data_IF_655828140506
#
_entry.id   IF_655828140506
#
_cell.length_a   1.000
_cell.length_b   1.000
_cell.length_c   1.000
_cell.angle_alpha   90.00
_cell.angle_beta   90.00
_cell.angle_gamma   90.00
#
_symmetry.space_group_name_H-M   'P 1'
#
loop_
_entity.id
_entity.type
_entity.pdbx_description
1 polymer ?
#
# COMPACT_ATOMS: atom_id res chain seq x y z
N UNK A 1 -8.10 13.71 37.71
CA UNK A 1 -8.52 13.05 36.83
C UNK A 1 -8.84 13.77 35.43
N UNK A 2 -7.87 14.57 34.83
CA UNK A 2 -7.65 15.23 33.56
C UNK A 2 -7.65 14.13 32.27
N UNK A 3 -8.55 14.23 31.59
CA UNK A 3 -8.64 13.60 30.48
C UNK A 3 -8.06 14.45 29.40
N UNK A 4 -6.79 14.78 29.01
CA UNK A 4 -6.31 15.59 27.83
C UNK A 4 -7.15 14.70 26.83
N UNK A 5 -8.28 15.35 26.22
CA UNK A 5 -9.21 15.06 25.37
C UNK A 5 -8.15 16.18 24.05
N UNK A 6 -6.69 14.98 23.47
CA UNK A 6 -6.46 15.66 22.08
C UNK A 6 -7.18 16.09 21.09
N UNK A 7 -7.80 17.20 21.08
CA UNK A 7 -8.57 17.93 19.67
C UNK A 7 -8.33 17.43 18.69
N UNK A 8 -8.69 15.94 17.79
CA UNK A 8 -8.55 15.16 16.83
C UNK A 8 -8.45 16.86 15.74
N UNK A 9 -7.70 17.09 14.95
CA UNK A 9 -7.88 18.11 13.71
C UNK A 9 -8.95 17.76 13.06
N UNK A 10 -9.76 18.26 12.28
CA UNK A 10 -10.90 18.05 11.04
C UNK A 10 -10.50 17.01 9.78
N UNK A 11 -8.96 17.35 9.70
CA UNK A 11 -8.64 16.18 8.49
C UNK A 11 -8.17 14.89 9.15
N UNK A 12 -8.11 14.98 10.05
CA UNK A 12 -7.78 13.33 10.82
C UNK A 12 -9.28 12.70 11.69
N UNK A 13 -10.27 13.67 11.78
CA UNK A 13 -11.75 12.84 11.77
C UNK A 13 -12.07 12.44 10.17
N UNK A 14 -11.95 13.49 9.69
CA UNK A 14 -12.64 13.35 7.74
C UNK A 14 -11.56 11.83 7.99
N UNK A 15 -10.33 11.49 8.18
CA UNK A 15 -9.48 10.17 7.37
C UNK A 15 -10.09 9.16 8.16
N UNK A 16 -10.07 9.20 9.34
CA UNK A 16 -10.74 8.13 10.31
C UNK A 16 -12.30 7.71 9.52
N UNK A 17 -13.16 8.76 9.54
CA UNK A 17 -14.41 8.53 9.09
C UNK A 17 -14.21 7.80 7.43
N UNK A 18 -13.53 8.61 6.20
CA UNK A 18 -13.08 7.99 5.48
C UNK A 18 -12.45 6.16 5.24
N UNK A 19 -11.31 5.94 6.18
CA UNK A 19 -10.64 4.68 6.68
C UNK A 19 -12.04 3.43 7.21
N UNK A 20 -12.89 3.80 8.53
CA UNK A 20 -13.77 3.09 8.43
C UNK A 20 -14.56 2.44 7.48
N UNK A 21 -15.10 3.56 6.64
CA UNK A 21 -15.91 3.37 5.27
C UNK A 21 -15.20 2.46 4.36
N UNK A 22 -14.18 2.29 4.27
CA UNK A 22 -13.25 2.04 3.41
C UNK A 22 -12.82 0.47 3.62
N UNK A 23 -12.76 0.10 4.91
CA UNK A 23 -12.75 -0.96 5.51
C UNK A 23 -13.61 -1.79 5.61
N UNK A 24 -15.03 -1.07 5.56
CA UNK A 24 -16.17 -2.01 5.51
C UNK A 24 -16.52 -2.35 3.78
N UNK A 25 -16.16 -1.70 2.87
CA UNK A 25 -16.01 -1.64 1.77
C UNK A 25 -15.32 -3.20 1.26
N UNK A 26 -13.63 -3.18 2.20
CA UNK A 26 -12.89 -4.31 1.62
C UNK A 26 -13.72 -5.33 2.26
N UNK A 27 -13.89 -5.38 3.73
CA UNK A 27 -14.50 -6.45 4.19
C UNK A 27 -15.81 -7.34 3.04
N UNK A 28 -16.27 -6.53 2.40
CA UNK A 28 -17.46 -7.00 1.41
C UNK A 28 -16.50 -7.42 0.42
N UNK A 29 -15.19 -6.93 -0.09
CA UNK A 29 -15.11 -7.62 -1.03
C UNK A 29 -14.46 -9.26 -0.82
N UNK A 30 -14.12 -8.90 0.70
CA UNK A 30 -13.20 -10.26 1.06
C UNK A 30 -13.89 -10.76 1.07
N UNK A 31 -15.35 -11.40 1.42
CA UNK A 31 -16.00 -12.18 1.14
C UNK A 31 -16.93 -12.46 -0.73
N UNK A 32 -16.56 -11.58 -1.29
CA UNK A 32 -16.92 -11.42 -2.87
C UNK A 32 -15.85 -12.36 -3.63
N UNK A 33 -14.24 -11.76 -3.81
CA UNK A 33 -13.25 -12.65 -3.82
C UNK A 33 -13.13 -14.02 -2.64
N UNK A 34 -13.74 -14.27 -2.04
CA UNK A 34 -13.30 -15.87 -1.07
C UNK A 34 -14.47 -16.80 -1.95
N UNK A 35 -14.99 -16.55 -2.73
CA UNK A 35 -16.20 -17.36 -3.71
C UNK A 35 -16.05 -19.01 -3.86
N UNK A 36 -16.80 -19.65 -3.20
CA UNK A 36 -17.14 -21.13 -3.22
C UNK A 36 -15.24 -22.08 -3.08
N UNK A 37 -14.12 -21.70 -3.27
CA UNK A 37 -12.80 -22.27 -3.18
C UNK A 37 -11.80 -21.77 -3.02
N UNK A 38 -11.80 -20.55 -2.26
CA UNK A 38 -10.49 -19.80 -2.14
C UNK A 38 -9.94 -19.32 -3.20
N UNK A 39 -9.95 -20.23 -4.59
CA UNK A 39 -9.04 -19.82 -5.94
C UNK A 39 -9.79 -19.01 -6.56
N UNK A 40 -8.79 -17.69 -6.94
CA UNK A 40 -8.39 -16.81 -7.49
C UNK A 40 -9.73 -16.33 -8.66
N UNK A 41 -10.73 -15.91 -9.24
CA UNK A 41 -11.82 -15.80 -10.35
C UNK A 41 -10.62 -15.79 -11.24
N UNK A 42 -9.39 -15.14 -12.01
CA UNK A 42 -9.03 -14.73 -12.98
C UNK A 42 -8.01 -15.90 -13.63
N UNK A 43 -8.23 -16.03 -14.25
CA UNK A 43 -7.51 -17.19 -15.17
C UNK A 43 -6.44 -16.93 -16.34
N UNK A 44 -6.49 -15.98 -17.01
CA UNK A 44 -5.90 -15.27 -18.16
C UNK A 44 -6.22 -14.37 -18.69
N UNK A 45 -5.60 -13.69 -20.12
CA UNK A 45 -5.94 -12.34 -20.71
C UNK A 45 -7.04 -13.02 -22.13
N UNK A 46 -7.85 -12.72 -21.81
CA UNK A 46 -8.82 -12.81 -23.32
C UNK A 46 -8.78 -11.63 -24.22
N UNK A 47 -8.57 -12.56 -25.81
CA UNK A 47 -8.75 -11.73 -27.00
C UNK A 47 -9.67 -11.54 -27.68
N UNK A 48 -10.02 -10.93 -28.66
CA UNK A 48 -11.38 -10.41 -29.65
C UNK A 48 -11.39 -12.04 -30.20
N UNK A 49 -10.21 -12.74 -30.46
CA UNK A 49 -10.78 -14.23 -30.85
C UNK A 49 -11.12 -15.22 -29.68
N UNK A 50 -12.09 -15.33 -28.53
CA UNK A 50 -11.87 -15.49 -27.30
C UNK A 50 -10.82 -16.62 -27.05
N UNK A 51 -9.29 -16.55 -27.05
CA UNK A 51 -8.46 -16.88 -27.04
C UNK A 51 -8.02 -16.71 -25.86
N UNK A 52 -7.87 -17.35 -24.49
CA UNK A 52 -7.56 -17.25 -23.22
C UNK A 52 -6.27 -17.43 -22.94
N UNK A 53 -5.12 -16.54 -22.59
CA UNK A 53 -3.89 -16.45 -22.10
C UNK A 53 -3.35 -16.96 -20.65
N UNK A 54 -3.17 -18.12 -20.30
CA UNK A 54 -2.99 -18.28 -18.98
C UNK A 54 -1.94 -17.77 -18.49
N UNK A 55 -2.22 -16.87 -17.30
CA UNK A 55 -1.65 -15.91 -16.45
C UNK A 55 0.26 -16.68 -15.72
N UNK A 56 0.75 -16.34 -15.61
CA UNK A 56 1.83 -16.12 -14.69
C UNK A 56 2.24 -16.05 -13.17
N UNK A 57 2.29 -16.48 -12.51
CA UNK A 57 2.49 -16.37 -10.83
C UNK A 57 3.69 -14.92 -10.58
N UNK A 58 3.66 -14.35 -11.65
CA UNK A 58 4.83 -13.37 -11.45
C UNK A 58 4.14 -12.04 -10.59
N UNK A 59 5.10 -11.63 -9.54
CA UNK A 59 4.48 -10.61 -8.69
C UNK A 59 3.79 -9.14 -9.23
N UNK A 60 4.75 -9.13 -10.09
CA UNK A 60 4.65 -7.60 -10.62
C UNK A 60 3.48 -7.83 -11.82
N UNK A 61 3.02 -8.80 -12.37
CA UNK A 61 1.76 -9.16 -13.14
C UNK A 61 0.52 -8.99 -12.17
N UNK A 62 0.66 -9.90 -11.40
CA UNK A 62 -0.57 -10.01 -10.40
C UNK A 62 -0.40 -9.18 -9.61
N UNK A 63 0.02 -8.28 -9.10
CA UNK A 63 -0.25 -6.82 -8.65
C UNK A 63 -0.89 -5.69 -9.68
N UNK A 64 -0.65 -5.54 -11.02
CA UNK A 64 -1.49 -5.02 -11.67
C UNK A 64 -2.83 -5.66 -12.01
N UNK A 65 -2.78 -6.69 -12.25
CA UNK A 65 -4.13 -7.66 -12.80
C UNK A 65 -5.14 -7.67 -11.25
N UNK A 66 -4.41 -7.08 -10.07
CA UNK A 66 -5.51 -6.76 -8.72
C UNK A 66 -5.89 -5.09 -8.78
N UNK A 67 -4.34 -4.52 -8.97
CA UNK A 67 -5.01 -3.21 -8.91
C UNK A 67 -6.13 -2.91 -10.49
N UNK A 68 -6.06 -3.51 -11.67
CA UNK A 68 -7.14 -3.20 -12.68
C UNK A 68 -8.54 -3.78 -12.30
N UNK A 69 -8.31 -4.44 -11.31
CA UNK A 69 -9.69 -5.60 -10.52
C UNK A 69 -10.16 -4.60 -9.99
N UNK A 70 -9.86 -4.46 -8.76
CA UNK A 70 -10.05 -3.53 -7.31
C UNK A 70 -10.82 -1.76 -7.91
N UNK A 71 -10.10 -1.88 -8.83
CA UNK A 71 -10.32 0.01 -9.45
C UNK A 71 -11.66 0.37 -9.81
N UNK A 72 -12.74 -0.76 -10.46
CA UNK A 72 -14.28 -0.06 -10.35
C UNK A 72 -14.68 -0.37 -8.99
N UNK A 73 -14.60 -1.26 -8.40
CA UNK A 73 -14.90 -1.19 -6.47
C UNK A 73 -14.63 -0.06 -6.19
N UNK A 74 -13.55 0.51 -6.27
CA UNK A 74 -12.91 1.91 -5.37
C UNK A 74 -13.65 2.93 -6.01
N UNK A 75 -14.02 2.92 -7.50
CA UNK A 75 -14.79 4.23 -7.75
C UNK A 75 -16.41 4.05 -7.51
N UNK A 76 -16.76 2.82 -7.59
CA UNK A 76 -17.67 2.46 -6.72
C UNK A 76 -18.22 3.03 -5.50
N UNK A 77 -17.23 2.87 -4.77
CA UNK A 77 -16.92 3.47 -3.03
C UNK A 77 -16.83 4.64 -3.01
N UNK A 78 -16.05 5.51 -4.12
CA UNK A 78 -16.15 6.94 -4.19
C UNK A 78 -17.74 7.58 -4.44
N UNK A 79 -18.02 6.92 -5.68
CA UNK A 79 -19.40 7.41 -5.73
C UNK A 79 -20.50 7.55 -4.69
N UNK A 80 -20.68 6.18 -4.03
CA UNK A 80 -21.10 6.24 -3.11
C UNK A 80 -20.81 7.05 -2.18
N UNK A 81 -20.28 7.10 -1.27
CA UNK A 81 -19.72 8.08 -0.84
C UNK A 81 -19.09 9.60 -0.96
N UNK A 82 -19.52 10.04 -2.22
CA UNK A 82 -19.30 11.52 -2.82
C UNK A 82 -18.06 11.65 -2.77
N UNK A 83 -17.15 11.02 -2.71
CA UNK A 83 -15.71 11.62 -3.25
C UNK A 83 -15.45 11.94 -4.33
N UNK A 84 -14.97 12.91 -5.24
CA UNK A 84 -13.87 13.13 -5.80
C UNK A 84 -13.38 12.12 -6.06
N UNK A 85 -12.29 11.39 -7.63
CA UNK A 85 -11.00 10.80 -7.82
C UNK A 85 -10.24 11.50 -8.39
N UNK A 86 -9.30 11.28 -8.52
CA UNK A 86 -8.22 11.82 -9.28
C UNK A 86 -7.40 10.45 -9.60
N UNK A 87 -7.17 9.91 -10.65
CA UNK A 87 -6.48 8.79 -10.76
C UNK A 87 -4.98 8.87 -11.39
N UNK A 88 -3.95 8.46 -10.67
CA UNK A 88 -2.28 8.81 -10.75
C UNK A 88 -2.33 8.91 -13.12
N UNK A 89 -1.80 10.12 -13.18
CA UNK A 89 -1.78 10.34 -14.57
C UNK A 89 -1.14 9.32 -15.44
N UNK A 90 0.05 9.20 -14.49
CA UNK A 90 1.79 8.22 -15.12
C UNK A 90 1.88 7.17 -14.61
N UNK A 91 2.86 6.31 -15.35
CA UNK A 91 3.33 5.11 -14.34
C UNK A 91 4.47 5.78 -13.41
N UNK A 92 4.27 5.00 -11.95
CA UNK A 92 5.48 5.66 -11.00
C UNK A 92 5.12 7.42 -10.49
N UNK A 93 3.16 7.48 -10.52
CA UNK A 93 3.14 8.75 -9.93
C UNK A 93 2.30 8.47 -8.44
N UNK A 94 2.62 8.59 -7.12
CA UNK A 94 2.00 8.52 -6.28
C UNK A 94 0.85 9.40 -6.07
N UNK A 95 -0.57 8.72 -5.31
CA UNK A 95 -0.83 7.59 -5.23
C UNK A 95 -1.62 6.62 -6.42
N UNK A 96 -1.90 5.53 -6.50
CA UNK A 96 -2.87 5.08 -7.50
C UNK A 96 -4.06 6.02 -7.88
N UNK A 97 -4.83 6.36 -6.44
CA UNK A 97 -6.09 6.70 -6.15
C UNK A 97 -6.11 7.83 -5.48
N UNK A 98 -6.46 8.95 -5.80
CA UNK A 98 -6.30 10.49 -4.37
C UNK A 98 -8.16 10.25 -4.83
N UNK A 99 -8.92 10.52 -3.45
CA UNK A 99 -10.41 10.45 -3.40
C UNK A 99 -9.93 12.05 -2.40
N UNK A 100 -10.97 12.83 -2.61
CA UNK A 100 -11.43 14.60 -2.25
C UNK A 100 -12.73 14.42 -1.73
N UNK A 101 -13.02 14.69 -0.94
CA UNK A 101 -14.46 14.99 -0.13
C UNK A 101 -15.28 15.98 -0.60
N UNK A 102 -16.08 16.22 -0.69
CA UNK A 102 -17.53 17.22 -0.71
C UNK A 102 -17.65 18.40 0.07
N UNK A 103 -16.65 18.18 1.43
CA UNK A 103 -16.83 18.37 2.46
C UNK A 103 -15.77 20.53 1.68
N UNK A 104 -16.36 21.19 2.95
CA UNK A 104 -15.96 23.25 2.02
C UNK A 104 -14.36 22.89 2.53
N UNK A 105 -13.90 21.82 3.31
CA UNK A 105 -12.26 21.97 3.50
C UNK A 105 -11.83 20.92 2.28
N UNK A 106 -12.65 20.27 1.60
CA UNK A 106 -11.84 19.28 0.15
C UNK A 106 -10.68 18.36 0.80
N UNK A 107 -10.89 17.55 1.84
CA UNK A 107 -10.16 16.94 2.48
C UNK A 107 -10.05 15.74 1.41
N UNK A 108 -8.19 15.51 1.19
CA UNK A 108 -7.69 14.91 0.02
C UNK A 108 -6.99 13.64 0.79
N UNK A 109 -7.46 12.16 0.44
CA UNK A 109 -6.65 11.09 0.71
C UNK A 109 -5.99 9.98 -0.36
N UNK A 110 -5.12 9.69 0.26
CA UNK A 110 -4.45 9.13 -0.91
C UNK A 110 -4.36 7.81 -0.57
N UNK A 111 -4.69 7.03 -1.84
CA UNK A 111 -4.98 5.53 -1.58
C UNK A 111 -4.17 4.94 -2.42
N UNK A 112 -3.03 4.06 -1.94
CA UNK A 112 -2.29 3.26 -3.00
C UNK A 112 -2.35 1.48 -2.72
N UNK A 113 -2.25 1.25 -3.93
CA UNK A 113 -2.45 -0.43 -3.73
C UNK A 113 -1.41 -1.31 -3.53
N UNK A 114 -1.19 -1.88 -2.50
CA UNK A 114 -0.41 -3.14 -2.66
C UNK A 114 0.13 -4.37 -2.91
N UNK A 115 0.95 -5.07 -2.93
CA UNK A 115 0.60 -6.30 -2.96
C UNK A 115 1.59 -6.92 -2.32
N UNK A 116 1.24 -8.33 -1.40
CA UNK A 116 2.40 -9.32 -0.92
C UNK A 116 2.01 -10.57 -1.38
N UNK A 117 2.85 -11.64 -1.17
CA UNK A 117 2.64 -13.37 -1.12
C UNK A 117 2.64 -13.74 -0.12
N UNK A 118 2.22 -15.16 0.84
CA UNK A 118 2.66 -15.11 2.13
C UNK A 118 4.03 -16.09 1.62
N UNK A 119 5.22 -15.84 2.76
CA UNK A 119 5.96 -16.55 3.10
C UNK A 119 5.80 -17.74 4.11
N UNK A 120 4.48 -17.44 4.81
CA UNK A 120 4.15 -18.54 5.57
C UNK A 120 2.82 -18.32 6.30
N UNK A 121 2.13 -19.40 6.99
CA UNK A 121 0.57 -18.76 7.66
C UNK A 121 0.76 -17.25 8.61
N UNK A 122 1.88 -16.68 9.23
CA UNK A 122 1.51 -15.55 9.28
C UNK A 122 2.71 -14.25 8.93
N UNK A 123 3.13 -14.31 8.20
CA UNK A 123 4.07 -13.88 7.71
C UNK A 123 3.89 -13.14 5.91
N UNK A 124 4.39 -12.25 5.28
CA UNK A 124 4.42 -11.90 3.84
C UNK A 124 5.92 -11.18 3.64
N UNK A 125 5.88 -11.33 2.30
CA UNK A 125 6.63 -10.55 1.15
C UNK A 125 6.48 -9.10 1.95
N UNK A 126 7.59 -8.48 1.84
CA UNK A 126 7.63 -7.29 2.49
C UNK A 126 6.97 -6.26 1.03
N UNK A 127 6.15 -5.61 1.68
CA UNK A 127 6.08 -4.41 0.61
C UNK A 127 6.72 -3.01 0.52
N UNK A 128 7.00 -2.52 -0.49
CA UNK A 128 7.37 -1.09 -0.38
C UNK A 128 5.98 -0.17 -0.33
N UNK A 129 6.26 0.72 0.29
CA UNK A 129 5.61 2.02 1.05
C UNK A 129 5.60 3.39 -0.15
N UNK A 130 6.40 2.98 -1.29
CA UNK A 130 7.29 4.25 -1.66
C UNK A 130 8.32 4.77 -1.20
N UNK A 131 8.81 5.82 -1.79
CA UNK A 131 10.38 6.21 -1.97
C UNK A 131 10.12 7.20 -0.42
N UNK A 132 11.27 7.20 0.50
CA UNK A 132 11.50 8.48 1.58
C UNK A 132 11.81 9.67 1.08
N UNK A 133 12.64 9.68 -0.32
CA UNK A 133 13.18 10.65 -1.13
C UNK A 133 12.68 11.19 -1.76
N UNK A 134 12.83 12.52 -2.36
CA UNK A 134 11.79 13.37 -3.88
C UNK A 134 10.71 13.72 -3.41
N UNK A 135 9.65 13.67 -3.39
CA UNK A 135 7.75 14.08 -3.40
C UNK A 135 8.09 14.22 -1.52
N UNK A 136 8.71 13.10 -1.06
CA UNK A 136 8.47 12.68 0.87
C UNK A 136 9.34 13.60 1.38
N UNK A 137 10.28 14.06 0.59
CA UNK A 137 11.36 15.08 1.55
C UNK A 137 11.01 16.48 1.17
N UNK A 138 10.69 16.27 0.08
CA UNK A 138 9.86 18.27 -0.37
C UNK A 138 8.58 17.81 -0.98
N UNK A 139 7.76 18.02 0.15
CA UNK A 139 6.26 17.86 0.21
C UNK A 139 5.65 18.66 -0.62
N UNK A 140 5.97 19.95 -1.28
CA UNK A 140 5.48 21.01 -2.28
C UNK A 140 5.73 20.23 -3.84
N UNK A 141 6.39 19.25 -3.69
CA UNK A 141 6.74 18.80 -5.40
C UNK A 141 5.45 18.38 -6.01
N UNK A 142 6.06 18.00 -7.58
CA UNK A 142 4.79 17.69 -8.20
C UNK A 142 5.49 16.61 -8.55
N UNK A 143 6.72 16.35 -8.50
CA UNK A 143 7.31 14.97 -9.53
C UNK A 143 7.08 13.77 -8.45
N UNK A 144 6.56 13.31 -9.48
CA UNK A 144 6.40 11.25 -9.25
C UNK A 144 5.14 11.38 -8.07
N UNK A 145 4.04 12.70 -8.12
CA UNK A 145 3.13 12.64 -7.20
C UNK A 145 1.83 13.69 -7.97
N UNK A 146 0.64 13.27 -7.69
CA UNK A 146 -1.07 13.43 -8.62
C UNK A 146 -0.37 15.05 -7.76
N UNK A 147 -0.80 15.18 -6.39
CA UNK A 147 -0.61 16.36 -5.57
C UNK A 147 0.40 16.93 -4.89
N UNK A 148 0.89 17.79 -3.97
CA UNK A 148 1.72 17.90 -3.41
C UNK A 148 1.69 16.85 -2.14
N UNK A 149 2.96 16.46 -1.57
CA UNK A 149 2.18 15.55 -0.20
C UNK A 149 1.67 16.21 0.79
N UNK A 150 2.14 17.40 1.33
CA UNK A 150 1.27 18.44 1.88
C UNK A 150 -0.13 18.62 1.71
N UNK A 151 -0.35 18.18 0.93
CA UNK A 151 -2.05 18.79 0.00
C UNK A 151 -3.02 17.65 1.21
N UNK A 152 -2.24 16.18 1.33
CA UNK A 152 -3.41 15.10 2.06
C UNK A 152 -3.17 15.36 2.94
N UNK A 153 -4.75 14.97 3.43
CA UNK A 153 -5.02 14.90 5.27
C UNK A 153 -4.33 13.45 6.09
N UNK A 154 -4.60 12.54 4.98
CA UNK A 154 -3.73 10.92 5.29
C UNK A 154 -3.30 10.02 4.31
N UNK A 155 -2.54 9.73 4.10
CA UNK A 155 -2.17 8.35 3.54
C UNK A 155 -2.60 7.16 3.71
N UNK A 156 -3.42 6.55 3.38
CA UNK A 156 -3.56 4.78 3.59
C UNK A 156 -3.30 3.94 2.13
N UNK A 157 -3.04 2.66 2.48
CA UNK A 157 -2.78 1.62 2.06
C UNK A 157 -3.89 0.71 1.42
N UNK A 158 -4.01 0.16 0.73
CA UNK A 158 -5.09 -1.16 0.17
C UNK A 158 -3.78 -2.01 -0.04
N UNK A 159 -3.93 -2.78 1.07
CA UNK A 159 -3.27 -3.71 0.86
C UNK A 159 -3.80 -5.61 0.57
N UNK A 160 -3.24 -6.40 -0.79
CA UNK A 160 -3.59 -7.50 -0.80
C UNK A 160 -2.67 -8.29 -0.53
N UNK A 161 -2.46 -9.62 -0.08
CA UNK A 161 -1.89 -10.81 0.64
C UNK A 161 -3.01 -12.03 -0.16
N UNK A 162 -2.01 -12.40 -0.41
CA UNK A 162 -2.20 -13.63 -1.30
C UNK A 162 -1.11 -15.17 -1.57
N UNK A 163 -1.51 -16.48 -1.80
CA UNK A 163 -1.09 -17.61 -1.60
C UNK A 163 -0.47 -17.91 -3.18
N UNK A 164 0.98 -18.20 -3.39
CA UNK A 164 1.17 -18.20 -4.75
C UNK A 164 1.20 -20.05 -4.70
N UNK A 165 0.02 -20.04 -6.03
CA UNK A 165 0.40 -21.39 -6.60
C UNK A 165 1.63 -21.77 -7.66
N UNK A 166 2.58 -22.09 -7.46
CA UNK A 166 3.82 -23.02 -8.64
C UNK A 166 3.38 -24.07 -8.98
N UNK A 167 1.95 -23.98 -9.45
CA UNK A 167 1.39 -25.21 -10.46
C UNK A 167 2.02 -24.97 -12.27
N UNK A 168 2.15 -25.95 -12.44
CA UNK A 168 2.79 -26.19 -13.87
C UNK A 168 2.24 -25.86 -15.04
N UNK A 169 1.66 -24.78 -15.40
CA UNK A 169 1.01 -24.50 -16.58
C UNK A 169 1.05 -24.48 -17.92
N UNK A 170 0.28 -25.66 -18.22
CA UNK A 170 1.21 -25.10 -20.04
C UNK A 170 0.71 -23.64 -20.22
N UNK A 171 1.49 -22.60 -20.71
CA UNK A 171 1.88 -21.43 -21.04
C UNK A 171 2.13 -21.62 -22.44
N UNK A 172 2.65 -22.79 -23.01
CA UNK A 172 3.19 -23.06 -24.51
C UNK A 172 1.69 -22.62 -25.71
N UNK A 173 0.39 -22.74 -25.17
CA UNK A 173 -0.74 -22.93 -25.90
C UNK A 173 -1.74 -21.57 -25.37
N UNK A 174 -2.72 -21.39 -26.34
CA UNK A 174 -3.92 -20.33 -25.58
C UNK A 174 -4.79 -21.98 -25.54
N UNK A 175 -5.76 -21.02 -24.42
CA UNK A 175 -6.91 -22.26 -23.72
C UNK A 175 -8.48 -21.58 -24.90
N UNK A 176 -9.09 -22.27 -25.15
CA UNK A 176 -10.44 -21.93 -25.49
C UNK A 176 -11.17 -21.07 -24.27
N UNK A 177 -12.28 -20.66 -24.60
CA UNK A 177 -13.13 -20.12 -23.81
C UNK A 177 -13.77 -21.16 -23.16
N UNK A 178 -14.67 -22.29 -23.69
CA UNK A 178 -15.31 -23.31 -22.72
C UNK A 178 -14.03 -23.95 -21.91
N UNK A 179 -12.55 -23.72 -22.06
CA UNK A 179 -11.57 -24.30 -21.14
C UNK A 179 -11.40 -23.18 -19.85
N UNK A 180 -12.16 -22.09 -19.57
CA UNK A 180 -11.90 -21.26 -18.68
C UNK A 180 -11.83 -22.12 -17.05
N UNK A 181 -12.95 -22.49 -16.64
CA UNK A 181 -12.54 -23.68 -16.01
C UNK A 181 -11.58 -24.29 -15.20
N UNK A 182 -10.91 -25.12 -16.62
CA UNK A 182 -9.94 -25.79 -16.45
C UNK A 182 -8.50 -25.08 -16.22
N UNK A 183 -8.46 -24.32 -16.58
CA UNK A 183 -7.73 -23.27 -16.15
C UNK A 183 -7.10 -23.07 -14.74
N UNK A 184 -5.48 -23.58 -14.12
CA UNK A 184 -5.66 -23.17 -12.71
C UNK A 184 -5.38 -22.19 -12.39
N UNK A 185 -5.65 -21.85 -10.79
CA UNK A 185 -5.27 -20.54 -10.68
C UNK A 185 -3.95 -20.35 -10.34
N UNK A 186 -3.61 -19.31 -10.87
CA UNK A 186 -1.56 -18.90 -10.05
C UNK A 186 -1.98 -18.72 -8.68
N UNK A 187 -2.70 -17.94 -7.93
CA UNK A 187 -2.89 -17.72 -6.65
C UNK A 187 -4.05 -17.69 -6.38
N UNK A 188 -4.19 -17.91 -4.72
CA UNK A 188 -5.38 -18.78 -3.95
C UNK A 188 -5.10 -17.71 -2.80
N UNK A 189 -6.38 -17.89 -1.60
CA UNK A 189 -6.10 -17.33 -0.50
C UNK A 189 -6.32 -15.85 -0.45
N UNK A 190 -6.82 -14.51 -1.34
CA UNK A 190 -6.74 -13.45 -1.42
C UNK A 190 -7.21 -12.92 0.16
N UNK A 191 -6.68 -12.20 0.62
CA UNK A 191 -6.92 -11.38 1.83
C UNK A 191 -6.77 -9.85 1.52
N UNK A 192 -7.84 -8.99 1.14
CA UNK A 192 -7.71 -7.61 1.53
C UNK A 192 -7.57 -6.40 2.64
N UNK A 193 -6.99 -5.86 2.76
CA UNK A 193 -6.66 -4.71 4.12
C UNK A 193 -6.84 -3.29 3.77
N UNK A 194 -6.98 -2.59 4.60
CA UNK A 194 -6.54 -1.34 4.39
C UNK A 194 -6.54 -0.84 6.13
N UNK A 195 -5.22 0.33 5.61
CA UNK A 195 -5.09 1.01 6.92
C UNK A 195 -3.80 2.23 6.89
N UNK A 196 -3.65 3.32 7.53
CA UNK A 196 -2.85 4.24 7.59
C UNK A 196 -1.15 4.22 7.07
N UNK A 197 -0.96 4.42 6.19
CA UNK A 197 0.46 3.96 5.40
C UNK A 197 1.48 4.19 7.13
N UNK A 198 1.64 5.00 7.87
CA UNK A 198 2.20 5.01 8.65
C UNK A 198 2.35 3.85 9.49
N UNK A 199 0.99 3.23 10.26
CA UNK A 199 0.67 2.46 11.16
C UNK A 199 0.96 1.06 10.80
N UNK A 200 1.37 0.61 9.21
CA UNK A 200 1.63 -0.11 8.75
C UNK A 200 3.60 -0.57 8.44
N UNK A 201 4.27 0.64 8.20
CA UNK A 201 5.21 0.49 8.40
C UNK A 201 6.33 0.59 9.08
N UNK A 202 7.55 0.10 8.50
CA UNK A 202 8.81 -0.66 9.59
C UNK A 202 9.68 0.59 9.52
N UNK A 203 10.42 0.48 10.42
CA UNK A 203 11.77 1.27 10.68
C UNK A 203 13.04 0.89 9.97
N UNK A 204 12.75 0.07 8.89
CA UNK A 204 14.03 -0.53 8.04
C UNK A 204 13.37 -0.09 6.08
N UNK A 205 14.41 0.14 5.15
CA UNK A 205 13.92 0.06 4.03
C UNK A 205 13.09 -1.28 3.32
N UNK A 206 12.26 -0.72 2.33
CA UNK A 206 11.88 -1.93 1.26
C UNK A 206 12.67 -2.42 0.96
N UNK A 207 14.01 -1.10 0.07
CA UNK A 207 14.41 -2.07 -0.99
C UNK A 207 16.13 -0.90 -0.77
N UNK A 208 17.30 -1.42 -1.20
CA UNK A 208 18.15 -0.61 -1.22
C UNK A 208 18.73 -0.10 -2.52
N UNK A 209 18.39 -0.21 -3.56
CA UNK A 209 17.96 0.64 -4.54
C UNK A 209 17.35 2.17 -4.97
N UNK A 210 16.12 1.73 -4.74
CA UNK A 210 15.31 2.61 -5.06
C UNK A 210 14.84 3.86 -3.66
N UNK A 211 15.32 3.17 -2.55
CA UNK A 211 15.20 3.99 -1.35
C UNK A 211 13.40 4.46 -0.90
N UNK A 212 13.47 3.06 -0.97
CA UNK A 212 11.62 2.81 -0.82
C UNK A 212 12.04 2.36 0.99
N UNK A 213 10.61 3.23 1.28
CA UNK A 213 10.13 2.78 2.69
C UNK A 213 9.68 1.04 2.80
N UNK A 214 9.63 0.73 4.28
CA UNK A 214 9.05 -0.90 4.08
C UNK A 214 7.99 -1.07 4.88
N UNK A 215 7.56 -1.90 4.54
CA UNK A 215 6.26 -2.47 5.51
C UNK A 215 6.89 -3.41 6.45
N UNK A 216 5.83 -3.74 7.85
CA UNK A 216 6.00 -4.54 8.67
C UNK A 216 5.45 -6.06 7.52
N UNK A 217 5.42 -7.49 8.16
CA UNK A 217 5.83 -8.35 7.48
C UNK A 217 4.66 -8.92 8.11
N UNK A 218 4.94 -8.86 9.06
CA UNK A 218 3.12 -9.85 9.98
C UNK A 218 1.86 -9.46 9.54
N UNK A 219 1.17 -10.56 8.72
CA UNK A 219 -0.33 -10.46 8.67
C UNK A 219 -0.94 -9.59 9.66
N UNK A 220 -1.04 -10.45 10.85
CA UNK A 220 -2.11 -9.70 11.59
C UNK A 220 -1.81 -7.99 11.68
N UNK A 221 -0.24 -8.21 11.91
CA UNK A 221 -0.50 -6.13 12.32
C UNK A 221 -0.53 -5.65 11.49
N UNK A 222 -0.39 -6.17 10.07
CA UNK A 222 -0.93 -5.41 8.67
C UNK A 222 -2.06 -4.74 8.47
N UNK A 223 -3.28 -5.97 8.99
CA UNK A 223 -4.24 -5.78 9.16
C UNK A 223 -4.65 -5.06 10.72
N UNK A 224 -4.12 -5.08 11.32
CA UNK A 224 -4.99 -4.20 12.82
C UNK A 224 -3.87 -2.84 12.52
N UNK A 225 -3.19 -2.68 11.51
CA UNK A 225 -2.13 -1.20 11.87
C UNK A 225 -1.15 -1.12 13.15
N UNK A 226 -0.78 -2.24 13.46
CA UNK A 226 0.22 -2.24 14.79
C UNK A 226 1.64 -2.21 14.24
N UNK A 227 2.37 -1.82 13.64
CA UNK A 227 3.79 -1.33 13.25
C UNK A 227 4.20 0.12 14.37
N UNK A 228 5.75 0.00 14.00
CA UNK A 228 6.74 0.80 15.54
C UNK A 228 5.85 2.17 15.43
N UNK A 229 5.53 2.55 14.36
CA UNK A 229 4.93 4.31 14.56
C UNK A 229 3.62 4.46 14.80
N UNK A 230 2.65 3.54 14.98
CA UNK A 230 1.64 3.15 15.45
C UNK A 230 1.07 4.02 16.17
N UNK A 231 2.17 3.61 17.74
CA UNK A 231 1.59 4.06 19.20
C UNK A 231 2.19 5.67 19.03
N UNK A 232 3.27 5.78 18.02
CA UNK A 232 4.42 7.22 17.81
C UNK A 232 3.72 8.20 17.57
N UNK A 233 2.76 8.16 16.44
CA UNK A 233 2.15 9.19 15.20
C UNK A 233 2.84 9.28 14.16
N UNK A 234 2.29 9.72 13.18
CA UNK A 234 2.38 9.81 11.81
C UNK A 234 3.54 11.13 12.00
N UNK A 235 3.61 11.97 12.84
CA UNK A 235 5.21 13.05 12.74
C UNK A 235 6.10 12.56 13.22
N UNK A 236 6.19 11.36 13.80
CA UNK A 236 7.18 10.83 13.98
C UNK A 236 8.08 10.00 13.45
N UNK A 237 6.82 9.31 12.06
CA UNK A 237 6.85 8.68 10.96
C UNK A 237 7.70 9.41 10.04
N UNK A 238 7.50 10.69 10.09
CA UNK A 238 7.13 11.89 8.90
C UNK A 238 8.68 12.21 9.23
N UNK A 239 9.33 12.68 10.43
CA UNK A 239 10.68 12.83 10.81
C UNK A 239 11.61 11.98 11.00
N UNK A 240 10.96 10.86 11.10
CA UNK A 240 12.16 9.48 11.07
C UNK A 240 12.69 9.03 9.31
N UNK A 241 11.56 9.16 8.71
CA UNK A 241 11.67 8.89 7.13
C UNK A 241 12.41 10.15 6.77
N UNK A 242 11.60 11.27 6.66
CA UNK A 242 12.46 12.37 6.06
C UNK A 242 13.57 12.76 6.49
N UNK A 243 14.48 12.07 7.37
CA UNK A 243 15.93 12.24 7.74
C UNK A 243 16.61 11.10 7.35
N UNK A 244 15.53 9.87 7.23
CA UNK A 244 16.82 8.61 7.11
C UNK A 244 17.62 8.83 6.12
N UNK A 245 18.62 8.27 5.89
CA UNK A 245 19.94 8.16 5.37
C UNK A 245 20.27 6.82 5.74
N UNK A 246 20.49 6.38 3.88
CA UNK A 246 21.47 5.21 3.37
C UNK A 246 23.00 5.18 3.73
N UNK A 247 23.60 4.10 3.64
CA UNK A 247 25.09 4.13 4.00
C UNK A 247 25.80 5.15 2.68
N UNK A 248 25.30 5.12 1.44
CA UNK A 248 25.54 6.03 0.31
C UNK A 248 25.23 7.36 0.14
N UNK A 249 23.57 7.99 1.01
CA UNK A 249 23.71 8.90 1.14
C UNK A 249 24.37 9.83 2.56
N UNK A 250 24.46 8.95 3.46
CA UNK A 250 25.44 9.60 4.47
C UNK A 250 27.20 10.07 4.03
N UNK A 251 27.30 9.26 3.20
CA UNK A 251 28.62 9.32 2.38
C UNK A 251 28.61 10.47 1.48
N UNK A 252 27.31 10.78 0.61
CA UNK A 252 27.21 11.60 -0.30
C UNK A 252 26.89 13.10 0.65
N UNK A 253 26.86 13.33 2.02
CA UNK A 253 26.49 14.14 2.61
C UNK A 253 27.89 14.42 3.24
N UNK A 254 28.81 13.62 3.24
CA UNK A 254 30.30 13.56 3.98
C UNK A 254 30.59 13.14 5.47
N UNK A 255 29.49 12.02 5.84
CA UNK A 255 28.86 11.43 7.11
C UNK A 255 29.88 10.12 6.91
N UNK A 256 30.48 9.63 7.64
CA UNK A 256 31.01 8.71 7.86
C UNK A 256 30.13 7.42 7.98
N UNK A 257 28.88 7.44 8.58
CA UNK A 257 27.96 6.75 9.04
C UNK A 257 26.72 7.57 8.78
N UNK A 258 25.65 6.59 8.58
CA UNK A 258 23.65 7.21 8.92
C UNK A 258 23.68 8.17 10.30
N UNK A 259 22.67 8.31 10.84
CA UNK A 259 22.32 9.45 11.93
C UNK A 259 21.41 8.38 13.21
N UNK A 260 21.23 7.52 12.06
CA UNK A 260 20.45 6.33 12.92
C UNK A 260 20.05 5.39 11.74
N UNK A 261 19.68 3.91 12.08
CA UNK A 261 19.29 3.19 11.44
C UNK A 261 18.08 2.18 11.38
N UNK A 262 17.61 2.42 12.76
CA UNK A 262 16.01 1.52 13.31
C UNK A 262 15.40 3.48 14.33
N UNK A 263 14.41 2.62 14.63
CA UNK A 263 13.81 3.30 15.79
C UNK A 263 14.46 3.97 17.15
N UNK A 264 15.44 2.72 17.38
CA UNK A 264 15.89 2.83 18.85
C UNK A 264 17.14 3.27 18.68
N UNK A 265 18.01 3.35 17.31
CA UNK A 265 19.14 4.77 17.62
C UNK A 265 18.32 6.23 17.44
N UNK A 266 17.37 6.13 16.27
CA UNK A 266 16.69 7.67 15.95
C UNK A 266 16.20 8.29 17.40
N UNK A 267 15.55 7.41 18.41
CA UNK A 267 15.31 7.87 20.08
C UNK A 267 16.51 7.95 20.43
N UNK A 268 17.48 7.52 20.48
CA UNK A 268 19.06 7.87 21.42
C UNK A 268 19.63 9.57 20.62
N UNK A 269 19.31 9.38 18.96
CA UNK A 269 20.35 10.60 18.37
C UNK A 269 19.15 11.91 19.07
N UNK A 270 17.60 11.40 19.02
CA UNK A 270 16.66 13.07 19.24
C UNK A 270 17.14 13.23 21.11
N UNK A 271 17.44 12.39 21.36
CA UNK A 271 17.77 12.63 22.99
C UNK A 271 18.88 13.28 22.81
N UNK A 272 20.35 13.75 22.11
CA UNK A 272 21.27 14.20 21.56
C UNK A 272 22.20 13.39 22.30
N UNK A 273 22.23 12.27 22.19
CA UNK A 273 23.37 10.71 21.88
C UNK A 273 23.72 11.15 20.57
N UNK A 274 25.16 12.14 20.72
CA UNK A 274 25.84 11.81 19.63
C UNK A 274 26.67 10.04 19.25
N UNK A 275 25.67 9.49 17.98
CA UNK A 275 26.85 8.40 17.73
C UNK A 275 28.34 8.26 16.72
#
# INVERSE_FOLDING_TARGET
>A
MLRYYIDMSAGQRAADAFLKRLQKQVEQLNCLLSGQGRDWAIRGVIDTFQQIYALSADTKLISKIMEIVLLPHMLQFAQKHKYKTVLSPKQNYYPDITFIDDTPHRHKFALDIKSAYRLSDTEVSMMTLGAFTGYFRNRRSRKNITLPYEEYSAHFVLGIIYTRNDSSINRSRAYALKELNSIPAVISDILLFVQYKYKITSDKPGSGNTKNIGAITRIEDLVKGRGPFAELGEEVFDDYWMHYLTTDMARAEGLEKPPYSDLESYQRYKQGGMI
#
